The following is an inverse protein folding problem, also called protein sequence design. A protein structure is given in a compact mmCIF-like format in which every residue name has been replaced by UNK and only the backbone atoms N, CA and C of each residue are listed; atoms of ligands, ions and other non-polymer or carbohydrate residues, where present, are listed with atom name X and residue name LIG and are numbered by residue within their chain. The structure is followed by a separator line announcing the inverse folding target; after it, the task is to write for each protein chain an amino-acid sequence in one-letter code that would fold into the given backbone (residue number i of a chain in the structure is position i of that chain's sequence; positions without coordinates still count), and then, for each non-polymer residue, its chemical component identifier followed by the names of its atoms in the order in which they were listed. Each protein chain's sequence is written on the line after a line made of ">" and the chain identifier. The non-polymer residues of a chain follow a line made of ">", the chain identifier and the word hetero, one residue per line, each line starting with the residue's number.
data_IF_040936807654
#
_entry.id   IF_040936807654
#
_cell.length_a   1.000
_cell.length_b   1.000
_cell.length_c   1.000
_cell.angle_alpha   90.00
_cell.angle_beta   90.00
_cell.angle_gamma   90.00
#
_symmetry.space_group_name_H-M   'P 1'
#
loop_
_entity.id
_entity.type
_entity.pdbx_description
1 polymer ?
#
# COMPACT_ATOMS: atom_id res chain seq x y z
N UNK A 1 -32.11 -56.04 11.32
CA UNK A 1 -33.33 -55.47 11.41
C UNK A 1 -32.86 -53.98 12.41
N UNK A 2 -32.65 -54.01 13.54
CA UNK A 2 -32.42 -52.75 14.27
C UNK A 2 -30.80 -52.12 14.14
N UNK A 3 -30.19 -53.44 13.92
CA UNK A 3 -29.18 -52.68 13.33
C UNK A 3 -28.34 -52.39 12.12
N UNK A 4 -28.85 -52.80 11.20
CA UNK A 4 -28.67 -52.06 10.07
C UNK A 4 -29.33 -50.43 9.83
N UNK A 5 -30.81 -50.44 10.75
CA UNK A 5 -30.86 -49.06 10.63
C UNK A 5 -30.27 -48.02 11.33
N UNK A 6 -29.23 -48.30 12.61
CA UNK A 6 -28.11 -47.53 12.92
C UNK A 6 -27.48 -47.72 11.96
N UNK A 7 -26.79 -48.76 11.21
CA UNK A 7 -25.82 -48.67 10.75
C UNK A 7 -25.75 -47.30 9.36
N UNK A 8 -27.40 -47.61 8.74
CA UNK A 8 -27.58 -46.70 7.81
C UNK A 8 -28.10 -44.86 8.51
N UNK A 9 -28.29 -45.27 9.31
CA UNK A 9 -28.48 -43.69 9.59
C UNK A 9 -26.99 -43.06 10.56
N UNK A 10 -26.36 -43.91 10.83
CA UNK A 10 -24.73 -43.46 11.55
C UNK A 10 -23.63 -43.13 10.16
N UNK A 11 -23.86 -43.77 8.84
CA UNK A 11 -23.24 -43.66 7.73
C UNK A 11 -23.35 -42.59 6.76
N UNK A 12 -25.32 -42.10 6.98
CA UNK A 12 -25.97 -40.99 6.50
C UNK A 12 -25.65 -39.78 7.69
N UNK A 13 -25.23 -39.77 9.17
CA UNK A 13 -24.70 -38.97 9.53
C UNK A 13 -22.89 -38.52 9.31
N UNK A 14 -22.58 -39.34 9.05
CA UNK A 14 -20.68 -39.25 8.98
C UNK A 14 -20.70 -38.47 7.53
N UNK A 15 -21.74 -38.91 6.50
CA UNK A 15 -21.35 -38.64 5.05
C UNK A 15 -21.86 -36.98 4.97
N UNK A 16 -23.08 -36.91 6.02
CA UNK A 16 -23.62 -35.61 6.21
C UNK A 16 -22.50 -34.37 6.75
N UNK A 17 -21.47 -34.93 7.66
CA UNK A 17 -20.39 -34.35 8.33
C UNK A 17 -19.50 -34.07 7.51
N UNK A 18 -18.87 -34.82 6.75
CA UNK A 18 -17.47 -35.05 5.70
C UNK A 18 -18.26 -34.10 4.20
N UNK A 19 -19.78 -33.75 4.07
CA UNK A 19 -19.99 -32.70 2.97
C UNK A 19 -19.68 -31.28 3.30
N UNK A 20 -20.14 -31.60 4.49
CA UNK A 20 -20.01 -29.78 5.12
C UNK A 20 -18.88 -29.52 5.33
N UNK A 21 -18.15 -30.31 6.51
CA UNK A 21 -16.74 -29.74 6.43
C UNK A 21 -15.59 -29.98 4.94
N UNK A 22 -16.06 -30.55 4.11
CA UNK A 22 -15.23 -30.22 2.60
C UNK A 22 -16.13 -29.28 1.99
N UNK A 23 -17.16 -28.51 2.28
CA UNK A 23 -17.91 -27.14 1.50
C UNK A 23 -16.87 -26.21 2.26
N UNK A 24 -16.92 -26.01 3.69
CA UNK A 24 -16.27 -25.43 4.35
C UNK A 24 -14.77 -25.10 4.29
N UNK A 25 -14.21 -26.10 4.08
CA UNK A 25 -12.93 -25.97 3.21
C UNK A 25 -12.48 -25.29 2.33
N UNK A 26 -12.98 -25.84 1.40
CA UNK A 26 -13.49 -24.87 -0.23
C UNK A 26 -14.33 -23.65 -0.27
N UNK A 27 -15.03 -23.25 0.68
CA UNK A 27 -15.37 -21.73 0.55
C UNK A 27 -14.43 -21.06 1.39
N UNK A 28 -13.89 -21.67 1.84
CA UNK A 28 -12.92 -20.82 3.20
C UNK A 28 -11.40 -20.65 2.04
N UNK A 29 -11.57 -21.94 1.49
CA UNK A 29 -10.22 -21.33 0.68
C UNK A 29 -10.67 -20.61 -0.91
N UNK A 30 -11.77 -20.46 -1.28
CA UNK A 30 -11.99 -19.56 -2.19
C UNK A 30 -12.36 -18.09 -1.83
N UNK A 31 -12.79 -18.10 -0.48
CA UNK A 31 -12.63 -16.54 -0.10
C UNK A 31 -11.60 -16.08 0.31
N UNK A 32 -10.22 -16.76 1.17
CA UNK A 32 -9.22 -16.25 0.61
C UNK A 32 -8.82 -16.64 -0.43
N UNK A 33 -8.54 -16.92 -1.13
CA UNK A 33 -8.35 -16.27 -2.82
C UNK A 33 -8.57 -15.25 -3.34
N UNK A 34 -9.99 -15.07 -3.27
CA UNK A 34 -10.31 -14.17 -3.73
C UNK A 34 -10.16 -12.88 -3.13
N UNK A 35 -9.96 -12.29 -1.46
CA UNK A 35 -9.49 -11.73 -0.30
C UNK A 35 -7.81 -11.03 -0.84
N UNK A 36 -7.09 -12.48 -1.31
CA UNK A 36 -5.52 -12.32 -1.74
C UNK A 36 -6.05 -11.67 -2.82
N UNK A 37 -6.41 -11.44 -3.86
CA UNK A 37 -6.75 -10.89 -5.13
C UNK A 37 -7.15 -9.03 -4.58
N UNK A 38 -8.24 -9.10 -4.23
CA UNK A 38 -8.59 -7.64 -3.88
C UNK A 38 -7.46 -6.89 -2.93
N UNK A 39 -6.71 -7.55 -2.34
CA UNK A 39 -5.26 -7.02 -1.65
C UNK A 39 -4.43 -6.65 -2.76
N UNK A 40 -4.01 -7.41 -3.79
CA UNK A 40 -3.52 -6.99 -4.51
C UNK A 40 -3.67 -5.83 -5.52
N UNK A 41 -5.16 -6.33 -6.40
CA UNK A 41 -5.79 -5.01 -6.99
C UNK A 41 -6.07 -3.93 -6.18
N UNK A 42 -6.57 -3.13 -4.72
CA UNK A 42 -6.31 -2.11 -3.74
C UNK A 42 -4.81 -1.39 -4.36
N UNK A 43 -3.71 -2.29 -4.10
CA UNK A 43 -2.26 -2.92 -3.97
C UNK A 43 -1.92 -1.12 -5.92
N UNK A 44 -2.51 -2.09 -6.73
CA UNK A 44 -2.46 -1.23 -7.96
C UNK A 44 -3.11 -0.33 -7.91
N UNK A 45 -4.19 0.02 -7.47
CA UNK A 45 -4.76 1.11 -7.36
C UNK A 45 -4.24 2.15 -6.53
N UNK A 46 -3.89 1.92 -5.28
CA UNK A 46 -2.99 2.88 -4.64
C UNK A 46 -1.72 3.47 -5.64
N UNK A 47 -1.19 2.26 -6.27
CA UNK A 47 0.16 3.04 -7.17
C UNK A 47 0.07 4.23 -8.34
N UNK A 48 -1.54 3.91 -8.82
CA UNK A 48 -1.94 4.78 -9.75
C UNK A 48 -1.98 5.90 -8.83
N UNK A 49 -2.58 6.40 -7.95
CA UNK A 49 -3.07 7.42 -6.94
C UNK A 49 -1.85 8.16 -6.87
N UNK A 50 -0.94 7.11 -6.58
CA UNK A 50 0.35 7.68 -6.58
C UNK A 50 1.77 8.38 -7.08
N UNK A 51 1.31 8.16 -8.44
CA UNK A 51 1.72 8.39 -9.44
C UNK A 51 1.06 9.62 -10.12
N UNK A 52 -0.20 9.34 -9.97
CA UNK A 52 -1.12 10.59 -9.93
C UNK A 52 -0.48 11.96 -8.95
N UNK A 53 0.01 11.86 -7.50
CA UNK A 53 0.63 12.26 -6.74
C UNK A 53 1.80 12.70 -7.24
N UNK A 54 2.72 12.30 -7.38
CA UNK A 54 4.08 12.52 -7.77
C UNK A 54 3.80 13.48 -9.08
N UNK A 55 3.04 13.49 -9.96
CA UNK A 55 2.82 14.83 -10.87
C UNK A 55 2.27 15.85 -10.59
N UNK A 56 1.52 15.93 -9.25
CA UNK A 56 1.52 17.10 -8.61
C UNK A 56 2.85 17.57 -7.82
N UNK A 57 3.02 16.55 -7.03
CA UNK A 57 4.19 17.16 -6.20
C UNK A 57 5.14 18.01 -6.90
N UNK A 58 5.89 17.35 -8.11
CA UNK A 58 6.75 17.48 -9.12
C UNK A 58 6.14 19.04 -9.64
N UNK A 59 5.15 19.07 -10.06
CA UNK A 59 4.49 20.49 -10.31
C UNK A 59 4.72 21.86 -9.80
N UNK A 60 4.18 20.71 -8.01
CA UNK A 60 4.61 22.17 -7.45
C UNK A 60 6.00 22.53 -6.42
N UNK A 61 6.81 21.62 -6.85
CA UNK A 61 8.10 21.79 -6.49
C UNK A 61 9.18 22.65 -7.81
N UNK A 62 8.49 22.50 -8.56
CA UNK A 62 9.00 23.23 -10.21
C UNK A 62 8.61 24.20 -9.98
N UNK A 63 7.63 24.97 -9.00
CA UNK A 63 6.46 26.15 -9.01
C UNK A 63 6.07 26.40 -10.52
N UNK A 64 5.61 25.55 -11.02
CA UNK A 64 4.64 25.10 -12.39
C UNK A 64 3.09 25.81 -11.64
N UNK A 65 3.24 25.56 -10.35
CA UNK A 65 1.59 26.05 -9.38
C UNK A 65 2.26 26.20 -7.84
N UNK A 66 1.54 27.30 -7.44
CA UNK A 66 1.74 27.43 -5.81
C UNK A 66 1.96 25.90 -5.01
N UNK A 67 2.11 26.09 -3.84
CA UNK A 67 2.08 24.99 -2.87
C UNK A 67 0.42 24.36 -2.66
N UNK A 68 0.06 26.03 -2.14
CA UNK A 68 -1.75 26.22 -1.95
C UNK A 68 -2.42 26.16 -3.16
N UNK A 69 -2.27 26.28 -4.04
CA UNK A 69 -3.13 26.36 -5.41
C UNK A 69 -3.12 25.42 -6.23
N UNK A 70 -4.11 24.82 -6.82
CA UNK A 70 -4.33 24.09 -7.91
C UNK A 70 -4.94 22.54 -7.53
N UNK A 71 -4.60 21.48 -7.57
CA UNK A 71 -4.84 20.11 -7.71
C UNK A 71 -4.27 19.53 -6.12
N UNK A 72 -4.68 18.93 -5.91
CA UNK A 72 -4.03 18.13 -4.04
C UNK A 72 -4.03 16.80 -4.29
N UNK A 73 -3.48 15.96 -4.04
CA UNK A 73 -3.45 14.48 -3.89
C UNK A 73 -4.58 14.75 -2.97
N UNK A 74 -5.13 13.39 -3.25
CA UNK A 74 -6.71 13.17 -2.71
C UNK A 74 -5.97 11.84 -1.43
N UNK A 75 -6.91 11.87 -0.28
CA UNK A 75 -6.05 10.55 0.98
C UNK A 75 -6.85 9.41 -0.24
N UNK A 76 -5.83 8.28 0.40
CA UNK A 76 -5.62 7.00 -0.07
C UNK A 76 -5.90 6.31 0.80
N UNK A 77 -7.27 5.71 -0.05
CA UNK A 77 -7.96 4.30 0.89
C UNK A 77 -7.62 3.56 0.98
N UNK A 78 -7.13 2.44 2.00
CA UNK A 78 -6.92 0.68 2.13
C UNK A 78 -8.22 -0.13 2.59
N UNK A 79 -9.37 0.21 1.94
CA UNK A 79 -10.16 -0.92 2.96
C UNK A 79 -9.98 -2.02 3.04
N UNK A 80 -9.57 -3.29 2.35
CA UNK A 80 -9.33 -4.25 2.18
C UNK A 80 -8.16 -4.85 3.28
N UNK A 81 -7.35 -3.96 3.12
CA UNK A 81 -6.21 -3.80 3.94
C UNK A 81 -6.90 -4.03 5.34
N UNK A 82 -7.34 -2.92 5.57
CA UNK A 82 -8.20 -2.44 7.16
C UNK A 82 -9.21 -3.74 7.77
N UNK A 83 -9.59 -3.63 6.90
CA UNK A 83 -10.98 -4.20 7.72
C UNK A 83 -10.98 -6.23 7.15
N UNK A 84 -10.22 -6.46 6.08
CA UNK A 84 -9.85 -8.22 5.67
C UNK A 84 -8.57 -8.65 5.84
N UNK A 85 -7.29 -7.49 6.23
CA UNK A 85 -6.05 -8.36 6.16
C UNK A 85 -5.86 -9.29 8.05
N UNK A 86 -6.38 -9.36 8.50
CA UNK A 86 -6.29 -10.24 9.70
C UNK A 86 -7.10 -11.38 9.53
N UNK A 87 -8.04 -11.43 7.61
CA UNK A 87 -8.82 -12.72 8.16
C UNK A 87 -7.81 -13.64 6.88
N UNK A 88 -6.59 -12.66 6.55
CA UNK A 88 -6.28 -13.51 5.33
C UNK A 88 -4.29 -13.73 6.09
N UNK A 89 -4.00 -12.51 6.77
CA UNK A 89 -2.42 -12.38 6.83
C UNK A 89 -1.45 -14.23 7.30
N UNK A 90 -2.25 -14.90 7.83
CA UNK A 90 -1.50 -16.34 8.24
C UNK A 90 -1.42 -17.27 6.66
N UNK A 91 -2.10 -16.72 5.64
CA UNK A 91 -1.83 -17.75 4.46
C UNK A 91 -0.81 -17.15 3.46
N UNK A 92 -0.36 -15.27 3.89
CA UNK A 92 0.17 -14.75 3.28
C UNK A 92 1.93 -15.17 3.64
N UNK A 93 3.07 -14.97 3.22
CA UNK A 93 4.29 -15.30 2.90
C UNK A 93 4.62 -14.35 4.13
N UNK A 94 5.78 -14.57 4.68
CA UNK A 94 6.48 -13.53 5.60
C UNK A 94 7.04 -12.29 4.82
N UNK A 95 7.27 -12.58 3.81
CA UNK A 95 7.90 -10.98 2.62
C UNK A 95 6.61 -10.26 1.86
N UNK A 96 5.67 -10.99 1.75
CA UNK A 96 4.00 -10.64 1.68
C UNK A 96 3.66 -9.67 2.73
N UNK A 97 3.76 -10.54 3.73
CA UNK A 97 3.03 -9.79 5.29
C UNK A 97 4.11 -8.59 5.32
N UNK A 98 5.26 -8.79 5.53
CA UNK A 98 6.60 -7.77 5.95
C UNK A 98 6.18 -6.40 4.33
N UNK A 99 6.53 -6.57 3.28
CA UNK A 99 5.75 -5.60 2.13
C UNK A 99 4.48 -5.05 2.38
N UNK A 100 3.37 -5.53 2.65
CA UNK A 100 2.05 -5.03 2.95
C UNK A 100 1.89 -4.43 4.33
N UNK A 101 2.65 -4.43 5.43
CA UNK A 101 2.26 -4.02 6.28
C UNK A 101 3.82 -2.41 5.93
N UNK A 102 5.03 -2.42 5.15
CA UNK A 102 5.73 -1.13 5.14
C UNK A 102 5.07 -0.27 3.75
N UNK A 103 4.34 -1.10 3.07
CA UNK A 103 2.90 0.10 1.90
C UNK A 103 2.09 0.36 2.97
N UNK A 104 1.75 -0.18 3.95
CA UNK A 104 0.58 0.66 4.16
C UNK A 104 0.85 1.70 5.41
N UNK A 105 2.42 1.58 6.31
CA UNK A 105 3.09 2.68 7.01
C UNK A 105 3.10 3.75 6.07
N UNK A 106 3.89 3.75 5.27
CA UNK A 106 3.91 4.87 4.23
C UNK A 106 2.76 5.70 3.89
N UNK A 107 2.05 5.31 3.31
CA UNK A 107 0.71 5.31 2.77
C UNK A 107 -0.05 6.04 3.65
N UNK A 108 -0.06 5.16 5.29
CA UNK A 108 -0.68 6.38 6.15
C UNK A 108 0.02 7.89 6.75
N UNK A 109 1.32 7.54 6.89
CA UNK A 109 2.19 8.89 6.43
C UNK A 109 2.07 10.08 5.56
N UNK A 110 1.66 9.86 4.73
CA UNK A 110 1.52 10.08 3.37
C UNK A 110 0.16 10.71 3.53
N UNK A 111 -1.26 10.24 3.80
CA UNK A 111 -2.45 10.56 4.15
C UNK A 111 -2.44 11.52 5.42
N UNK A 112 -1.88 11.28 6.58
CA UNK A 112 -1.91 12.15 7.78
C UNK A 112 -0.90 13.64 7.38
N UNK A 113 -0.25 13.83 6.32
CA UNK A 113 0.38 14.79 5.96
C UNK A 113 -0.23 15.52 4.50
N UNK A 114 -0.88 15.27 4.02
CA UNK A 114 -1.72 15.60 3.14
C UNK A 114 -2.59 16.78 3.70
N UNK A 115 -3.70 16.38 4.50
CA UNK A 115 -4.66 17.40 5.26
C UNK A 115 -3.82 18.69 5.80
N UNK A 116 -2.36 18.35 6.43
CA UNK A 116 -1.83 19.25 6.88
C UNK A 116 -1.46 20.19 6.46
N UNK A 117 -0.72 19.19 5.00
CA UNK A 117 0.21 20.44 4.14
C UNK A 117 -0.69 21.23 3.49
N UNK A 118 -1.77 20.97 2.48
CA UNK A 118 -2.24 21.09 1.52
C UNK A 118 -3.58 22.16 2.01
N UNK A 119 -3.84 21.96 3.48
CA UNK A 119 -5.06 22.92 3.49
C UNK A 119 -4.91 24.14 4.37
N UNK A 120 -3.68 24.17 4.94
CA UNK A 120 -3.12 24.98 6.14
C UNK A 120 -2.57 26.40 5.11
N UNK A 121 -3.10 27.58 4.48
CA UNK A 121 -2.54 28.34 3.93
C UNK A 121 -1.39 28.68 4.97
N UNK A 122 -0.02 29.29 4.43
CA UNK A 122 1.21 29.65 5.61
C UNK A 122 1.30 30.99 4.73
N UNK A 123 1.18 32.21 5.80
CA UNK A 123 1.10 33.26 5.67
C UNK A 123 2.20 34.09 5.88
N UNK A 124 3.91 33.63 5.97
CA UNK A 124 4.72 34.71 6.51
C UNK A 124 5.60 34.53 5.41
N UNK A 125 6.57 35.58 5.69
CA UNK A 125 7.27 35.43 4.45
C UNK A 125 8.72 34.11 4.05
N UNK A 126 8.68 33.89 5.62
CA UNK A 126 10.05 32.28 5.12
C UNK A 126 9.11 31.06 4.95
N UNK A 127 7.18 31.60 4.93
CA UNK A 127 6.77 29.66 3.97
C UNK A 127 7.39 29.39 2.90
N UNK A 128 7.82 29.62 2.13
CA UNK A 128 8.54 29.39 0.91
C UNK A 128 9.31 28.04 1.30
N UNK A 129 10.31 28.59 1.80
CA UNK A 129 11.68 27.72 2.39
C UNK A 129 10.94 26.13 2.83
N UNK A 130 10.31 26.91 4.12
CA UNK A 130 9.32 25.71 4.91
C UNK A 130 8.79 25.10 4.01
N UNK A 131 7.95 25.14 2.99
CA UNK A 131 7.07 24.50 1.98
C UNK A 131 7.94 23.68 1.36
N UNK A 132 8.88 24.07 0.98
CA UNK A 132 9.77 22.97 -0.36
C UNK A 132 10.21 22.39 0.50
N UNK A 133 11.02 22.29 2.19
CA UNK A 133 11.53 21.48 2.72
C UNK A 133 10.42 20.49 3.29
N UNK A 134 9.27 21.02 3.39
CA UNK A 134 7.97 19.84 4.04
C UNK A 134 8.01 19.07 2.60
N UNK A 135 7.71 19.59 1.59
CA UNK A 135 7.24 18.97 0.63
C UNK A 135 8.13 17.77 -0.22
N UNK A 136 9.85 18.25 0.07
CA UNK A 136 10.53 17.52 -0.13
C UNK A 136 10.37 15.97 0.16
N UNK A 137 10.56 16.25 1.69
CA UNK A 137 10.71 15.56 2.87
C UNK A 137 9.36 14.59 2.15
N UNK A 138 8.13 14.84 2.17
CA UNK A 138 6.94 14.05 2.14
C UNK A 138 7.40 13.35 0.75
N UNK A 139 7.85 13.85 -0.18
CA UNK A 139 8.07 13.63 -2.05
C UNK A 139 9.09 12.19 -2.10
N UNK A 140 9.91 12.69 -0.85
CA UNK A 140 10.81 11.20 -0.77
C UNK A 140 9.68 10.02 -0.34
N UNK A 141 9.06 9.87 0.49
CA UNK A 141 8.47 8.74 1.30
C UNK A 141 7.46 8.20 -0.22
N UNK A 142 6.90 9.70 -0.76
CA UNK A 142 6.31 8.87 -1.93
C UNK A 142 6.75 8.01 -2.61
N UNK A 143 8.08 8.66 -3.38
CA UNK A 143 8.84 8.01 -3.96
C UNK A 143 9.44 6.52 -3.74
N UNK A 144 9.56 6.36 -2.28
CA UNK A 144 10.00 5.09 -1.42
C UNK A 144 7.97 3.95 -1.58
N UNK A 145 6.88 4.44 -1.36
CA UNK A 145 6.09 4.29 -1.51
C UNK A 145 6.01 3.28 -2.92
N UNK A 146 5.93 4.51 -4.01
CA UNK A 146 6.18 3.70 -5.22
C UNK A 146 6.68 2.73 -5.59
N UNK A 147 7.76 2.65 -5.15
CA UNK A 147 9.03 1.27 -5.40
C UNK A 147 8.83 0.46 -4.52
N UNK A 148 8.36 0.61 -3.38
CA UNK A 148 7.79 -0.39 -2.37
C UNK A 148 6.80 -1.25 -2.91
N UNK A 149 5.53 -0.36 -3.77
CA UNK A 149 4.68 -0.62 -4.42
C UNK A 149 5.04 -1.58 -5.64
N UNK A 150 5.87 -1.21 -6.64
CA UNK A 150 6.31 -1.88 -7.74
C UNK A 150 7.19 -3.13 -7.61
N UNK A 151 7.83 -3.32 -6.26
CA UNK A 151 8.59 -4.54 -5.96
C UNK A 151 7.63 -5.58 -5.66
N UNK A 152 6.34 -4.74 -4.70
CA UNK A 152 5.69 -6.21 -4.32
C UNK A 152 5.12 -6.44 -5.18
N UNK A 153 4.48 -5.86 -6.32
CA UNK A 153 3.52 -6.45 -7.88
C UNK A 153 4.88 -7.21 -8.26
N UNK A 154 5.81 -6.71 -8.75
CA UNK A 154 6.92 -7.44 -9.57
C UNK A 154 7.89 -8.82 -8.75
N UNK A 155 7.85 -8.96 -7.06
CA UNK A 155 8.00 -10.17 -6.51
C UNK A 155 7.27 -10.53 -5.44
N UNK A 156 5.84 -10.26 -5.86
CA UNK A 156 4.57 -10.70 -5.03
C UNK A 156 5.07 -12.43 -4.50
N UNK A 157 6.15 -13.01 -5.46
CA UNK A 157 5.87 -14.57 -4.19
C UNK A 157 7.92 -14.98 -4.21
N UNK A 158 8.56 -13.97 -4.00
CA UNK A 158 9.78 -14.29 -3.69
C UNK A 158 9.99 -13.36 -2.39
N UNK A 159 11.11 -13.89 -1.59
CA UNK A 159 11.73 -13.46 -0.56
C UNK A 159 12.12 -11.90 -0.92
N UNK A 160 11.75 -11.13 0.04
CA UNK A 160 12.77 -10.14 0.08
C UNK A 160 13.97 -9.91 0.56
N UNK A 161 14.75 -9.52 -0.33
CA UNK A 161 16.16 -9.70 -0.14
C UNK A 161 16.23 -8.26 0.50
N UNK A 162 16.86 -8.24 1.59
CA UNK A 162 16.68 -6.58 2.46
C UNK A 162 17.88 -6.11 2.11
N UNK A 163 19.15 -6.69 1.65
CA UNK A 163 20.07 -5.51 1.65
C UNK A 163 20.04 -4.98 -0.01
N UNK A 164 19.77 -6.08 -0.65
CA UNK A 164 19.65 -5.54 -2.12
C UNK A 164 18.37 -4.10 -2.52
N UNK A 165 17.57 -4.22 -1.37
CA UNK A 165 15.99 -3.49 -1.63
C UNK A 165 17.18 -1.96 -0.73
N UNK A 166 17.49 -2.74 -0.04
CA UNK A 166 18.51 -1.53 1.15
C UNK A 166 19.20 -0.59 0.03
N UNK A 167 19.60 -1.09 -0.92
CA UNK A 167 20.92 -0.78 -2.20
C UNK A 167 19.89 -0.08 -2.83
N UNK A 168 18.64 -0.56 -3.37
CA UNK A 168 17.75 0.07 -4.13
C UNK A 168 17.13 1.74 -3.74
N UNK A 169 16.61 1.39 -2.70
CA UNK A 169 16.14 2.51 -1.48
C UNK A 169 17.33 3.44 -1.73
N UNK A 170 18.57 3.40 -1.54
CA UNK A 170 19.73 4.36 -1.12
C UNK A 170 19.91 4.94 -2.52
N UNK A 171 19.54 4.07 -3.40
CA UNK A 171 19.98 4.68 -5.09
C UNK A 171 18.72 5.34 -5.26
N UNK A 172 17.57 5.18 -4.97
CA UNK A 172 16.32 5.79 -5.09
C UNK A 172 16.48 7.27 -4.44
N UNK A 173 16.96 7.08 -3.44
CA UNK A 173 17.36 8.70 -2.52
C UNK A 173 18.21 8.97 -2.90
N UNK A 174 19.20 8.86 -3.19
CA UNK A 174 19.99 9.73 -4.53
C UNK A 174 19.72 10.48 -5.42
N UNK A 175 18.85 9.93 -6.06
CA UNK A 175 18.21 10.45 -7.54
C UNK A 175 17.37 11.75 -7.04
N UNK A 176 16.72 11.15 -5.76
CA UNK A 176 15.55 11.96 -5.51
C UNK A 176 16.66 13.30 -5.00
N UNK A 177 17.13 13.08 -3.92
CA UNK A 177 18.19 14.19 -3.96
C UNK A 177 18.46 15.32 -4.72
N UNK A 178 19.30 14.51 -5.91
CA UNK A 178 19.60 15.31 -7.12
C UNK A 178 18.98 16.13 -8.01
N UNK A 179 17.44 15.32 -7.77
CA UNK A 179 16.34 16.28 -8.43
C UNK A 179 16.05 17.42 -7.58
N UNK A 180 15.89 17.20 -6.53
CA UNK A 180 15.40 18.26 -5.63
C UNK A 180 16.65 19.43 -4.98
N UNK A 181 17.94 19.16 -5.59
CA UNK A 181 19.28 19.69 -5.64
C UNK A 181 19.25 20.76 -6.60
N UNK A 182 18.75 19.92 -7.69
CA UNK A 182 18.59 20.54 -9.14
C UNK A 182 17.52 21.74 -9.03
N UNK A 183 16.16 21.28 -8.21
CA UNK A 183 15.39 22.14 -8.31
C UNK A 183 15.01 23.48 -7.59
N UNK A 184 15.81 23.06 -6.22
CA UNK A 184 16.29 23.65 -5.61
C UNK A 184 17.16 24.92 -5.78
N UNK A 185 17.95 24.99 -6.66
CA UNK A 185 19.28 25.55 -6.44
C UNK A 185 18.53 26.76 -8.06
N UNK A 186 17.76 26.21 -8.93
CA UNK A 186 16.93 26.50 -9.86
C UNK A 186 16.26 27.95 -9.34
N UNK A 187 15.91 27.75 -8.63
CA UNK A 187 14.60 28.36 -7.64
C UNK A 187 15.05 29.60 -6.71
N UNK A 188 16.74 29.55 -6.15
CA UNK A 188 17.41 30.57 -5.40
C UNK A 188 17.73 31.72 -6.49
#
# INVERSE_FOLDING_TARGET
>A
MYQEKILITSSGVLIGFFCTKLYDLYKNYRDKRNLKRCLLEEIHLVRQYLLDTRSIYENKLERKVDYHCGDYPRQLEFPIYKYHYADICLSLSYTQRASYQIIYSIVTELNDFYPVFFRKNCNDDNCENVCFSKLSSSYISLREAIYWIDNHISHYRQPINKEQIGQDIDELRKEVFEYLENIGDSNL
#
